data_IF_473816612454
#
_entry.id   IF_473816612454
#
_cell.length_a   1.000
_cell.length_b   1.000
_cell.length_c   1.000
_cell.angle_alpha   90.00
_cell.angle_beta   90.00
_cell.angle_gamma   90.00
#
_symmetry.space_group_name_H-M   'P 1'
#
loop_
_entity.id
_entity.type
_entity.pdbx_description
1 polymer ?
#
# COMPACT_ATOMS: atom_id res chain seq x y z
N UNK A 1 12.22 -19.05 -40.31
CA UNK A 1 12.50 -19.64 -38.63
C UNK A 1 11.91 -21.03 -38.93
N UNK A 2 13.00 -21.68 -38.29
CA UNK A 2 13.18 -23.43 -38.55
C UNK A 2 12.25 -23.86 -37.33
N UNK A 3 10.86 -24.62 -37.31
CA UNK A 3 10.15 -25.32 -36.61
C UNK A 3 11.09 -25.76 -35.25
N UNK A 4 12.44 -25.89 -35.45
CA UNK A 4 13.06 -25.70 -34.13
C UNK A 4 13.14 -24.61 -32.89
N UNK A 5 13.79 -23.98 -33.62
CA UNK A 5 13.86 -22.51 -33.37
C UNK A 5 12.55 -21.77 -32.49
N UNK A 6 11.44 -22.18 -32.97
CA UNK A 6 9.91 -22.00 -32.43
C UNK A 6 10.20 -23.16 -31.16
N UNK A 7 10.15 -24.71 -31.13
CA UNK A 7 10.45 -25.45 -30.01
C UNK A 7 11.41 -24.84 -28.73
N UNK A 8 12.16 -24.24 -29.38
CA UNK A 8 13.63 -23.79 -28.66
C UNK A 8 13.10 -22.26 -27.79
N UNK A 9 12.14 -21.28 -28.93
CA UNK A 9 11.43 -20.58 -27.82
C UNK A 9 10.55 -20.91 -26.75
N UNK A 10 9.55 -21.58 -27.20
CA UNK A 10 8.40 -21.90 -26.10
C UNK A 10 9.02 -22.55 -25.36
N UNK A 11 10.07 -23.78 -25.39
CA UNK A 11 10.53 -23.98 -24.33
C UNK A 11 11.03 -22.86 -23.06
N UNK A 12 12.07 -21.79 -23.83
CA UNK A 12 12.25 -20.69 -22.70
C UNK A 12 11.21 -19.94 -22.48
N UNK A 13 10.36 -20.00 -22.99
CA UNK A 13 9.00 -18.71 -22.26
C UNK A 13 7.96 -19.67 -21.36
N UNK A 14 7.71 -20.94 -21.37
CA UNK A 14 7.68 -21.82 -20.52
C UNK A 14 8.32 -21.74 -19.18
N UNK A 15 10.22 -22.18 -19.45
CA UNK A 15 10.47 -22.19 -18.39
C UNK A 15 10.80 -21.15 -17.10
N UNK A 16 11.28 -19.67 -18.08
CA UNK A 16 10.41 -18.13 -17.47
C UNK A 16 8.97 -18.29 -16.97
N UNK A 17 8.13 -18.62 -17.30
CA UNK A 17 6.70 -18.51 -16.31
C UNK A 17 6.95 -19.62 -15.30
N UNK A 18 7.41 -20.47 -15.28
CA UNK A 18 7.66 -21.51 -13.91
C UNK A 18 8.84 -21.28 -13.38
N UNK A 19 9.29 -20.15 -13.84
CA UNK A 19 10.63 -19.95 -12.78
C UNK A 19 10.06 -18.55 -12.07
N UNK A 20 9.48 -17.67 -12.81
CA UNK A 20 8.48 -16.52 -11.95
C UNK A 20 8.42 -16.25 -10.71
N UNK A 21 7.29 -17.79 -10.29
CA UNK A 21 6.99 -17.65 -8.65
C UNK A 21 7.77 -17.90 -8.26
N UNK A 22 9.11 -18.72 -8.88
CA UNK A 22 9.94 -19.07 -7.59
C UNK A 22 10.77 -17.77 -7.37
N UNK A 23 11.24 -16.93 -8.07
CA UNK A 23 12.17 -15.53 -8.02
C UNK A 23 11.40 -14.64 -7.37
N UNK A 24 9.59 -14.61 -7.67
CA UNK A 24 9.19 -13.32 -7.08
C UNK A 24 9.29 -13.20 -5.94
N UNK A 25 9.69 -14.19 -5.27
CA UNK A 25 9.82 -13.87 -3.36
C UNK A 25 8.33 -13.89 -2.55
N UNK A 26 7.29 -14.57 -3.40
CA UNK A 26 6.36 -14.21 -2.88
C UNK A 26 5.81 -15.74 -2.26
N UNK A 27 6.44 -15.99 -0.67
CA UNK A 27 6.16 -16.65 0.02
C UNK A 27 7.04 -17.00 1.05
N UNK A 28 8.03 -16.38 1.43
CA UNK A 28 9.30 -16.24 2.20
C UNK A 28 8.27 -16.36 3.93
N UNK A 29 7.65 -17.09 4.42
CA UNK A 29 7.30 -16.99 5.36
C UNK A 29 8.18 -17.71 6.45
N UNK A 30 9.14 -16.63 7.19
CA UNK A 30 9.86 -17.20 8.39
C UNK A 30 9.18 -17.72 9.07
N UNK A 31 8.84 -18.97 9.48
CA UNK A 31 7.97 -19.45 10.82
C UNK A 31 9.04 -19.76 11.66
N UNK A 32 8.98 -18.73 12.60
CA UNK A 32 9.75 -18.00 13.92
C UNK A 32 9.03 -18.69 15.02
N UNK A 33 9.76 -20.30 15.57
CA UNK A 33 9.36 -21.07 16.36
C UNK A 33 9.61 -20.18 17.80
N UNK A 34 8.45 -19.91 18.68
CA UNK A 34 8.79 -19.04 20.11
C UNK A 34 9.41 -19.91 20.67
N UNK A 35 10.77 -19.66 21.69
CA UNK A 35 11.93 -20.23 22.47
C UNK A 35 10.86 -20.11 23.48
N UNK A 36 10.21 -20.95 24.02
CA UNK A 36 9.70 -21.76 25.07
C UNK A 36 10.53 -21.63 26.51
N UNK A 37 11.05 -20.85 27.33
CA UNK A 37 11.99 -20.40 28.10
C UNK A 37 11.29 -20.87 29.25
N UNK A 38 10.73 -22.05 29.52
CA UNK A 38 9.81 -22.31 30.69
C UNK A 38 10.93 -23.25 31.73
N UNK A 39 11.62 -21.77 32.20
CA UNK A 39 12.21 -22.07 33.76
C UNK A 39 12.00 -21.73 34.70
N UNK A 40 10.70 -22.13 35.47
CA UNK A 40 9.93 -21.53 36.57
C UNK A 40 11.60 -21.61 38.12
N UNK A 41 11.69 -20.51 38.08
CA UNK A 41 12.59 -20.57 39.46
C UNK A 41 11.85 -19.22 40.56
N UNK A 42 11.35 -20.15 41.23
CA UNK A 42 11.97 -19.83 42.72
C UNK A 42 10.81 -18.87 43.48
N UNK A 43 9.87 -18.68 44.25
CA UNK A 43 9.05 -18.39 45.13
C UNK A 43 10.00 -17.87 46.52
N UNK A 44 10.46 -16.51 46.14
CA UNK A 44 10.99 -16.00 47.42
C UNK A 44 10.72 -14.16 47.10
N UNK A 45 9.44 -14.02 47.89
CA UNK A 45 9.24 -12.78 49.04
C UNK A 45 9.99 -11.22 48.41
N UNK A 46 9.76 -11.27 47.32
CA UNK A 46 10.09 -9.66 46.31
C UNK A 46 8.66 -9.39 46.06
N UNK A 47 8.22 -8.11 46.99
CA UNK A 47 7.00 -7.39 45.81
C UNK A 47 6.87 -7.44 44.85
N UNK A 48 5.25 -8.58 44.28
CA UNK A 48 5.30 -9.18 43.12
C UNK A 48 5.58 -8.09 41.94
N UNK A 49 5.57 -8.27 40.77
CA UNK A 49 6.32 -7.53 39.60
C UNK A 49 5.07 -6.79 39.29
N UNK A 50 3.75 -6.97 39.81
CA UNK A 50 2.77 -5.78 39.24
C UNK A 50 3.32 -4.47 40.23
N UNK A 51 3.92 -4.57 41.70
CA UNK A 51 4.39 -3.85 42.39
C UNK A 51 5.03 -2.73 41.57
N UNK A 52 6.54 -3.50 41.14
CA UNK A 52 7.67 -3.03 40.66
C UNK A 52 7.27 -2.69 39.51
N UNK A 53 6.50 -2.82 38.87
CA UNK A 53 5.71 -2.35 37.25
C UNK A 53 4.92 -1.10 37.56
N UNK A 54 3.92 -0.96 38.66
CA UNK A 54 3.41 0.31 38.57
C UNK A 54 4.20 1.55 39.74
N UNK A 55 5.18 0.78 40.09
CA UNK A 55 6.37 1.98 40.53
C UNK A 55 6.95 2.55 39.20
N UNK A 56 7.29 2.07 38.38
CA UNK A 56 8.23 1.77 37.15
C UNK A 56 7.55 2.76 36.13
N UNK A 57 6.01 2.94 36.29
CA UNK A 57 5.19 3.38 35.22
C UNK A 57 4.96 4.85 36.18
N UNK A 58 5.08 5.21 37.40
CA UNK A 58 4.46 6.26 37.89
C UNK A 58 5.61 7.32 37.83
N UNK A 59 7.22 6.69 37.92
CA UNK A 59 8.27 8.09 37.66
C UNK A 59 8.69 7.96 36.39
N UNK A 60 8.18 7.45 35.45
CA UNK A 60 8.24 7.81 33.56
C UNK A 60 7.15 8.63 33.81
N UNK A 61 7.76 10.35 34.11
CA UNK A 61 6.82 11.48 33.36
C UNK A 61 6.77 11.09 32.42
N UNK A 62 6.96 10.34 31.29
CA UNK A 62 6.99 10.45 29.32
C UNK A 62 5.94 10.97 28.95
N UNK A 63 4.72 10.29 29.60
CA UNK A 63 3.61 9.80 28.78
C UNK A 63 2.58 10.67 29.07
N UNK A 64 2.09 11.70 29.92
CA UNK A 64 1.04 12.42 30.20
C UNK A 64 0.45 13.53 28.68
N UNK A 65 -0.04 13.00 27.99
CA UNK A 65 -0.99 14.07 27.03
C UNK A 65 -1.99 14.55 27.63
N UNK A 66 -1.96 15.75 27.68
CA UNK A 66 -3.13 16.24 28.16
C UNK A 66 -3.77 16.56 26.85
N UNK A 67 -5.13 16.25 26.99
CA UNK A 67 -6.13 16.41 25.99
C UNK A 67 -6.49 18.03 25.24
N UNK A 68 -5.86 18.30 24.65
CA UNK A 68 -6.57 19.80 23.84
C UNK A 68 -7.80 19.11 23.60
N UNK A 69 -8.93 19.71 24.34
CA UNK A 69 -10.17 19.68 23.69
C UNK A 69 -10.56 20.97 23.21
N UNK A 70 -9.72 21.17 22.06
CA UNK A 70 -9.59 22.29 20.35
C UNK A 70 -11.27 21.50 20.11
N UNK A 71 -12.64 22.25 20.59
CA UNK A 71 -13.44 22.34 19.89
C UNK A 71 -13.07 23.87 18.94
N UNK A 72 -13.85 23.74 17.82
CA UNK A 72 -13.67 24.80 17.18
C UNK A 72 -12.47 24.93 16.22
N UNK A 73 -12.20 24.47 15.13
CA UNK A 73 -11.67 25.21 13.88
C UNK A 73 -12.16 24.86 12.28
N UNK A 74 -13.20 24.66 11.75
CA UNK A 74 -14.11 25.01 10.81
C UNK A 74 -13.17 25.25 9.68
N UNK A 75 -12.64 24.62 9.14
CA UNK A 75 -12.07 25.76 7.90
C UNK A 75 -10.67 24.56 6.87
N UNK A 76 -11.29 24.29 5.66
CA UNK A 76 -10.98 24.14 4.10
C UNK A 76 -9.49 23.59 4.21
N UNK A 77 -9.81 22.43 2.95
CA UNK A 77 -9.23 22.03 2.17
C UNK A 77 -8.01 22.13 1.72
N UNK A 78 -7.05 20.81 2.03
CA UNK A 78 -5.80 20.53 1.83
C UNK A 78 -5.80 19.07 1.51
N UNK A 79 -5.24 18.79 0.32
CA UNK A 79 -5.37 17.26 -0.63
C UNK A 79 -3.87 16.87 0.63
N UNK A 80 -4.43 16.69 1.36
CA UNK A 80 -2.69 15.63 2.17
C UNK A 80 -3.55 14.45 2.36
N UNK A 81 -3.34 13.59 1.90
CA UNK A 81 -2.78 12.24 2.03
C UNK A 81 -1.35 11.38 3.40
N UNK A 82 -2.41 11.89 4.71
CA UNK A 82 -1.46 11.03 5.51
C UNK A 82 -2.72 11.56 7.10
N UNK A 83 -3.03 10.43 7.44
CA UNK A 83 -3.07 10.61 8.84
C UNK A 83 -4.24 11.14 9.52
N UNK A 84 -5.63 11.43 8.74
CA UNK A 84 -7.02 11.75 9.04
C UNK A 84 -7.18 11.32 10.14
N UNK A 85 -7.58 11.60 11.60
CA UNK A 85 -7.70 10.71 12.67
C UNK A 85 -8.46 9.36 12.72
N UNK A 86 -7.46 8.68 12.72
CA UNK A 86 -8.19 6.67 13.08
C UNK A 86 -9.34 7.35 14.32
N UNK A 87 -10.18 7.49 14.06
CA UNK A 87 -11.78 7.21 14.73
C UNK A 87 -11.72 6.22 15.29
N UNK A 88 -11.46 6.27 16.97
CA UNK A 88 -12.15 4.80 17.35
C UNK A 88 -13.61 5.34 17.93
N UNK A 89 -14.40 4.21 17.28
CA UNK A 89 -15.69 4.14 17.38
C UNK A 89 -15.90 3.34 18.91
N UNK A 90 -16.33 3.59 19.90
CA UNK A 90 -16.51 2.55 21.06
C UNK A 90 -17.63 1.86 20.91
N UNK A 91 -17.70 0.63 20.46
CA UNK A 91 -18.68 -0.37 20.99
C UNK A 91 -19.58 -0.23 22.31
N UNK A 92 -20.85 0.18 22.00
CA UNK A 92 -21.72 0.33 23.61
C UNK A 92 -21.67 -1.00 23.66
N UNK A 93 -21.96 -2.20 23.16
CA UNK A 93 -22.17 -3.08 23.94
C UNK A 93 -20.97 -3.76 24.73
N UNK A 94 -19.41 -3.42 23.84
CA UNK A 94 -18.36 -4.36 24.96
C UNK A 94 -17.54 -3.10 25.60
N UNK A 95 -17.53 -1.89 25.33
CA UNK A 95 -16.95 -0.83 25.74
C UNK A 95 -15.61 -0.60 24.99
N UNK A 96 -15.27 -1.50 24.02
CA UNK A 96 -13.99 -2.14 23.72
C UNK A 96 -13.87 -0.61 22.34
N UNK A 97 -12.82 0.26 22.76
CA UNK A 97 -12.49 0.78 20.89
C UNK A 97 -11.98 0.19 19.49
N UNK A 98 -13.15 -0.22 19.01
CA UNK A 98 -12.51 -0.78 17.60
C UNK A 98 -11.94 0.41 16.91
N UNK A 99 -10.54 0.16 15.92
CA UNK A 99 -9.87 0.95 15.10
C UNK A 99 -11.24 0.87 13.89
N UNK A 100 -11.88 2.09 13.33
CA UNK A 100 -12.76 2.47 12.06
C UNK A 100 -12.26 1.86 10.91
N UNK A 101 -12.36 0.68 10.52
CA UNK A 101 -11.62 0.52 9.26
C UNK A 101 -12.31 1.27 8.25
N UNK A 102 -11.82 2.05 8.34
CA UNK A 102 -12.55 3.12 7.25
C UNK A 102 -14.62 3.04 7.39
N UNK A 103 -15.28 4.60 7.41
CA UNK A 103 -16.64 4.49 6.77
C UNK A 103 -16.96 3.50 5.30
N UNK A 104 -17.05 2.40 5.60
CA UNK A 104 -17.78 1.86 4.28
C UNK A 104 -19.01 2.69 3.65
N UNK A 105 -18.47 2.93 2.79
CA UNK A 105 -19.55 4.07 1.18
C UNK A 105 -20.44 3.32 1.24
N UNK A 106 -21.40 3.63 1.62
CA UNK A 106 -22.69 2.78 1.36
C UNK A 106 -23.13 2.72 -0.18
N UNK A 107 -22.88 4.14 -0.68
CA UNK A 107 -23.17 4.21 -2.34
C UNK A 107 -22.80 3.06 -3.52
N UNK A 108 -23.01 2.37 -4.06
CA UNK A 108 -22.23 2.10 -5.48
C UNK A 108 -21.46 2.77 -6.13
N UNK A 109 -22.48 3.86 -6.07
CA UNK A 109 -22.28 4.66 -7.69
C UNK A 109 -20.71 5.37 -7.17
N UNK A 110 -19.97 5.76 -6.17
CA UNK A 110 -19.37 6.37 -5.61
C UNK A 110 -18.36 5.82 -6.42
N UNK A 111 -17.81 4.29 -7.00
CA UNK A 111 -16.81 3.76 -7.97
C UNK A 111 -17.31 3.68 -9.15
N UNK A 112 -18.76 4.42 -9.29
CA UNK A 112 -18.79 4.10 -10.59
C UNK A 112 -18.01 5.45 -11.28
N UNK A 113 -17.29 4.94 -12.29
CA UNK A 113 -16.21 5.97 -13.39
C UNK A 113 -17.41 6.57 -14.15
N UNK A 114 -18.03 7.40 -13.79
CA UNK A 114 -18.40 8.53 -15.41
C UNK A 114 -18.17 8.26 -16.66
N UNK A 115 -18.67 7.62 -17.48
CA UNK A 115 -18.35 7.45 -18.60
C UNK A 115 -18.11 8.74 -20.16
N UNK A 116 -18.33 9.88 -19.57
CA UNK A 116 -18.26 10.59 -20.04
C UNK A 116 -16.62 11.20 -19.59
N UNK A 117 -16.18 10.78 -18.52
CA UNK A 117 -14.50 10.39 -18.28
C UNK A 117 -13.86 9.62 -18.81
N UNK A 118 -14.55 8.66 -18.81
CA UNK A 118 -13.51 7.60 -19.64
C UNK A 118 -13.18 7.59 -21.08
N UNK A 119 -14.82 8.20 -22.14
CA UNK A 119 -14.36 8.51 -23.11
C UNK A 119 -13.48 9.91 -23.55
N UNK A 120 -13.50 10.65 -22.72
CA UNK A 120 -12.22 11.83 -23.02
C UNK A 120 -11.07 11.67 -22.44
N UNK A 121 -10.87 10.36 -21.56
CA UNK A 121 -9.52 9.81 -21.39
C UNK A 121 -9.15 9.10 -22.64
N UNK A 122 -10.01 8.22 -23.52
CA UNK A 122 -9.72 7.78 -24.71
C UNK A 122 -9.51 8.71 -25.73
N UNK A 123 -10.20 9.94 -25.88
CA UNK A 123 -9.95 10.87 -27.03
C UNK A 123 -8.73 11.32 -26.73
N UNK A 124 -8.23 11.74 -25.32
CA UNK A 124 -7.16 12.32 -25.36
C UNK A 124 -5.52 11.55 -25.37
N UNK A 125 -5.70 10.18 -25.50
CA UNK A 125 -5.13 9.01 -25.54
C UNK A 125 -5.05 8.91 -27.09
N UNK A 126 -5.74 8.85 -27.79
CA UNK A 126 -6.11 8.41 -28.96
C UNK A 126 -5.17 9.58 -29.64
N UNK A 127 -5.77 10.96 -29.44
CA UNK A 127 -4.92 12.44 -30.08
C UNK A 127 -3.27 12.38 -30.02
N UNK A 128 -2.66 11.46 -28.51
CA UNK A 128 -1.63 11.68 -28.25
C UNK A 128 -0.60 10.67 -28.93
N UNK A 129 -1.51 9.50 -29.50
CA UNK A 129 -0.52 8.57 -30.34
C UNK A 129 -0.69 9.18 -31.70
N UNK A 130 -1.89 9.68 -32.28
CA UNK A 130 -1.87 10.20 -33.32
C UNK A 130 -0.16 11.55 -33.34
N UNK A 131 0.25 12.41 -32.60
CA UNK A 131 0.72 12.76 -32.68
C UNK A 131 2.22 12.41 -32.30
N UNK A 132 2.05 11.33 -31.46
CA UNK A 132 3.32 10.68 -32.04
C UNK A 132 3.51 10.04 -33.49
N UNK A 133 2.61 9.35 -33.80
CA UNK A 133 2.65 9.10 -35.34
C UNK A 133 3.43 9.91 -36.14
N UNK A 134 2.51 11.23 -36.12
CA UNK A 134 3.51 12.57 -37.15
C UNK A 134 4.68 13.00 -37.09
N UNK A 135 4.83 12.53 -35.80
CA UNK A 135 6.28 13.43 -35.08
C UNK A 135 7.56 11.98 -35.18
N UNK A 136 7.20 11.20 -35.64
CA UNK A 136 7.71 10.57 -36.25
C UNK A 136 7.94 9.58 -37.78
N UNK A 137 6.97 10.20 -38.49
CA UNK A 137 7.06 10.34 -40.05
C UNK A 137 7.86 11.97 -40.52
N UNK A 138 7.54 12.76 -39.47
CA UNK A 138 8.07 13.94 -39.59
C UNK A 138 9.65 13.98 -39.43
N UNK A 139 10.34 13.13 -38.33
CA UNK A 139 11.50 12.92 -38.43
C UNK A 139 12.41 11.87 -39.51
N UNK A 140 11.66 11.17 -39.78
CA UNK A 140 12.10 10.34 -40.58
C UNK A 140 12.09 11.00 -42.22
N UNK A 141 11.29 12.27 -42.76
CA UNK A 141 11.26 12.54 -43.85
C UNK A 141 12.68 14.14 -43.63
N UNK A 142 12.93 14.36 -42.39
CA UNK A 142 13.84 15.03 -41.89
C UNK A 142 15.61 14.22 -42.08
N UNK A 143 15.30 12.79 -41.54
CA UNK A 143 16.46 12.40 -42.10
C UNK A 143 16.65 11.97 -43.24
N UNK A 144 15.67 11.96 -44.32
CA UNK A 144 15.81 11.48 -45.54
C UNK A 144 16.38 12.54 -46.17
N UNK A 145 16.12 13.76 -46.15
CA UNK A 145 16.65 14.85 -46.53
C UNK A 145 18.23 15.05 -46.33
N UNK A 146 18.59 15.34 -44.71
CA UNK A 146 19.97 15.39 -44.53
C UNK A 146 20.56 14.53 -45.26
N UNK A 147 20.00 13.01 -45.49
CA UNK A 147 20.77 11.97 -46.31
C UNK A 147 21.23 12.26 -47.86
N UNK A 148 20.52 13.63 -48.32
CA UNK A 148 20.71 14.05 -49.82
C UNK A 148 21.49 15.26 -50.21
N UNK A 149 21.84 16.09 -48.81
CA UNK A 149 23.21 17.08 -48.65
C UNK A 149 23.99 16.71 -47.79
#
# INVERSE_FOLDING_TARGET
MNLYGYFLLLIIVIAFIALLPLFSGIGTFKLTKPKSSATAQSATGKLGKREYLKKKLDHTNVLKFDLKDTEESLGHDSASASSASRKFEIDSKTGLKRRVIGQYNKDPNDFDFDIDDLINEDELDERREEEKKLKKYNGKKNEAYEGFV
#
